data_IF_623840440878
#
_entry.id   IF_623840440878
#
_cell.length_a   1.000
_cell.length_b   1.000
_cell.length_c   1.000
_cell.angle_alpha   90.00
_cell.angle_beta   90.00
_cell.angle_gamma   90.00
#
_symmetry.space_group_name_H-M   'P 1'
#
loop_
_entity.id
_entity.type
_entity.pdbx_description
1 polymer ?
#
# COMPACT_ATOMS: atom_id res chain seq x y z
N UNK A 1 15.43 17.90 10.71
CA UNK A 1 15.71 16.71 10.79
C UNK A 1 16.65 15.60 11.40
N UNK A 2 16.81 15.08 12.29
CA UNK A 2 18.50 14.32 12.66
C UNK A 2 18.05 13.03 11.99
N UNK A 3 19.42 12.15 12.04
CA UNK A 3 19.06 10.68 11.39
C UNK A 3 19.52 9.63 11.92
N UNK A 4 19.21 9.89 13.64
CA UNK A 4 19.39 8.73 14.32
C UNK A 4 17.99 7.87 14.12
N UNK A 5 18.57 6.83 14.90
CA UNK A 5 17.26 5.93 15.34
C UNK A 5 16.72 5.97 16.73
N UNK A 6 15.89 5.75 16.76
CA UNK A 6 15.03 6.06 17.64
C UNK A 6 13.76 4.94 17.94
N UNK A 7 14.05 3.91 19.15
CA UNK A 7 12.53 3.17 19.14
C UNK A 7 12.08 3.39 20.62
N UNK A 8 12.33 4.73 21.16
CA UNK A 8 11.33 4.89 21.84
C UNK A 8 11.02 6.55 22.10
N UNK A 9 9.74 7.51 22.57
CA UNK A 9 10.46 8.25 22.72
C UNK A 9 9.44 8.49 24.40
N UNK A 10 9.77 9.58 25.08
CA UNK A 10 9.45 10.31 26.05
C UNK A 10 9.19 11.09 26.15
N UNK A 11 8.13 11.79 26.15
CA UNK A 11 6.95 13.29 26.20
C UNK A 11 6.70 13.43 27.88
N UNK A 12 7.97 14.85 28.37
CA UNK A 12 7.67 15.46 29.82
C UNK A 12 6.78 16.32 29.74
N UNK A 13 5.63 16.76 30.49
CA UNK A 13 5.39 17.92 30.53
C UNK A 13 5.21 18.35 31.83
N UNK A 14 5.07 20.10 32.29
CA UNK A 14 5.49 20.68 33.46
C UNK A 14 4.71 21.77 33.65
N UNK A 15 3.86 21.88 35.07
CA UNK A 15 4.52 21.09 36.10
C UNK A 15 3.37 19.86 35.97
N UNK A 16 2.13 19.58 35.39
CA UNK A 16 1.18 19.02 35.13
C UNK A 16 0.25 19.30 33.96
N UNK A 17 -0.65 18.72 33.78
CA UNK A 17 -1.16 18.73 32.34
C UNK A 17 -2.32 17.51 31.78
N UNK A 18 -3.57 17.89 31.08
CA UNK A 18 -3.63 17.39 30.04
C UNK A 18 -3.08 17.54 28.59
N UNK A 19 -2.51 16.40 27.64
CA UNK A 19 -2.07 16.69 26.42
C UNK A 19 -2.89 15.60 25.46
N UNK A 20 -3.47 16.30 25.16
CA UNK A 20 -4.82 15.57 23.89
C UNK A 20 -4.13 14.82 22.56
N UNK A 21 -2.63 15.00 21.89
CA UNK A 21 -2.03 14.38 20.94
C UNK A 21 -0.92 14.99 20.74
N UNK A 22 -0.20 13.55 20.75
CA UNK A 22 1.46 14.11 19.98
C UNK A 22 1.48 13.07 19.02
N UNK A 23 2.52 14.03 18.48
CA UNK A 23 2.36 13.15 16.57
C UNK A 23 4.32 13.05 16.35
N UNK A 24 4.84 12.15 15.90
CA UNK A 24 6.13 11.87 15.79
C UNK A 24 6.04 12.05 14.15
N UNK A 25 7.03 12.21 13.45
CA UNK A 25 6.91 12.09 12.07
C UNK A 25 8.56 11.13 11.99
N UNK A 26 8.66 10.39 11.05
CA UNK A 26 10.06 10.23 10.95
C UNK A 26 9.69 8.75 10.00
N UNK A 27 10.79 8.33 9.47
CA UNK A 27 10.54 6.89 8.48
C UNK A 27 10.87 5.32 9.29
N UNK A 28 10.25 4.75 8.70
CA UNK A 28 10.74 3.58 9.29
C UNK A 28 12.01 2.85 8.78
N UNK A 29 12.47 2.48 10.30
CA UNK A 29 13.86 1.80 10.21
C UNK A 29 13.77 0.47 10.10
N UNK A 30 13.87 -0.36 9.12
CA UNK A 30 13.96 -1.78 9.41
C UNK A 30 15.92 -1.97 9.06
N UNK A 31 16.32 -3.29 9.40
CA UNK A 31 17.75 -3.77 9.06
C UNK A 31 17.28 -4.52 8.18
N UNK A 32 17.25 -4.64 6.71
CA UNK A 32 16.96 -5.45 5.79
C UNK A 32 18.21 -6.90 5.64
N UNK A 33 19.64 -6.13 6.38
CA UNK A 33 20.84 -7.13 6.44
C UNK A 33 20.76 -8.37 6.85
N UNK A 34 19.65 -8.60 7.73
CA UNK A 34 18.99 -9.51 9.16
C UNK A 34 17.93 -10.39 8.80
N UNK A 35 17.12 -9.70 7.47
CA UNK A 35 16.24 -10.75 6.92
C UNK A 35 17.04 -11.72 6.31
N UNK A 36 16.09 -13.13 5.78
CA UNK A 36 16.70 -14.32 4.92
C UNK A 36 16.00 -13.75 3.56
N UNK A 37 16.78 -13.97 2.54
CA UNK A 37 16.04 -14.21 1.15
C UNK A 37 15.16 -15.05 1.15
N UNK A 38 15.07 -15.97 1.98
CA UNK A 38 14.09 -17.00 1.83
C UNK A 38 12.78 -16.42 2.49
N UNK A 39 13.17 -15.59 3.47
CA UNK A 39 11.97 -15.27 4.05
C UNK A 39 11.07 -14.62 3.38
N UNK A 40 9.80 -14.85 3.89
CA UNK A 40 8.02 -14.27 3.41
C UNK A 40 8.16 -13.21 3.99
N UNK A 41 7.95 -11.93 3.52
CA UNK A 41 7.79 -10.91 3.85
C UNK A 41 6.56 -10.08 3.44
N UNK A 42 5.90 -9.26 4.23
CA UNK A 42 4.64 -8.55 3.57
C UNK A 42 5.64 -7.12 2.90
N UNK A 43 5.74 -7.17 1.63
CA UNK A 43 6.71 -5.73 1.20
C UNK A 43 6.09 -4.33 1.17
N UNK A 44 4.43 -4.76 1.13
CA UNK A 44 3.48 -3.53 1.24
C UNK A 44 2.87 -3.08 3.01
N UNK A 45 4.17 -3.72 3.63
CA UNK A 45 3.72 -2.91 4.70
C UNK A 45 4.11 -1.45 5.20
N UNK A 46 3.25 -0.90 6.04
CA UNK A 46 3.91 0.10 6.15
C UNK A 46 4.90 0.04 7.66
N UNK A 47 4.21 -0.55 8.45
CA UNK A 47 5.86 -0.89 9.53
C UNK A 47 7.19 -1.70 8.89
N UNK A 48 7.11 -2.08 7.91
CA UNK A 48 7.84 -2.61 7.23
C UNK A 48 9.22 -1.64 6.03
N UNK A 49 8.19 -0.48 6.12
CA UNK A 49 8.73 0.81 5.58
C UNK A 49 8.03 1.02 4.13
N UNK A 50 6.76 0.13 3.65
CA UNK A 50 6.44 0.86 2.42
C UNK A 50 5.77 2.11 2.86
N UNK A 51 5.25 2.57 1.57
CA UNK A 51 4.40 3.99 1.25
C UNK A 51 3.73 4.30 0.28
N UNK A 52 2.56 4.71 0.32
CA UNK A 52 1.98 4.91 -1.00
C UNK A 52 2.26 6.47 -1.28
N UNK A 53 2.94 6.52 -2.83
CA UNK A 53 3.73 7.77 -3.15
C UNK A 53 2.77 9.25 -3.54
N UNK A 54 1.96 7.96 -4.52
CA UNK A 54 0.98 8.93 -5.57
C UNK A 54 -0.62 8.13 -5.33
N UNK A 55 -1.51 8.69 -5.54
CA UNK A 55 -2.55 8.54 -6.24
C UNK A 55 -3.19 9.43 -7.20
N UNK A 56 -4.42 8.66 -8.02
CA UNK A 56 -5.03 10.08 -9.15
C UNK A 56 -6.34 10.48 -7.89
N UNK A 57 -6.93 9.65 -7.14
CA UNK A 57 -8.17 10.27 -6.64
C UNK A 57 -7.62 9.31 -4.48
N UNK A 58 -7.73 10.24 -3.65
CA UNK A 58 -8.40 9.64 -2.42
C UNK A 58 -9.17 10.68 -1.53
N UNK A 59 -10.34 11.02 -2.25
CA UNK A 59 -11.55 11.86 -1.71
C UNK A 59 -12.23 11.54 -0.67
N UNK A 60 -12.60 10.31 0.38
CA UNK A 60 -13.18 10.06 1.05
C UNK A 60 -11.94 9.39 2.09
N UNK A 61 -11.16 8.20 1.47
CA UNK A 61 -9.89 8.42 2.44
C UNK A 61 -8.86 8.23 2.19
N UNK A 62 -7.53 8.41 2.96
CA UNK A 62 -6.06 8.59 2.57
C UNK A 62 -5.21 7.16 1.64
N UNK A 63 -4.71 7.63 1.24
CA UNK A 63 -4.08 6.00 0.42
C UNK A 63 -3.17 5.25 1.32
N UNK A 64 -2.28 6.17 2.61
CA UNK A 64 -1.45 5.54 3.21
C UNK A 64 -2.46 4.37 3.93
N UNK A 65 -3.63 4.25 4.36
CA UNK A 65 -4.32 3.57 4.68
C UNK A 65 -4.37 1.93 4.36
N UNK A 66 -4.18 1.90 3.14
CA UNK A 66 -4.13 0.15 2.66
C UNK A 66 -3.27 -0.01 3.20
N UNK A 67 -1.97 0.53 3.76
CA UNK A 67 -0.85 -0.60 4.45
C UNK A 67 -0.84 -0.38 5.64
N UNK A 68 -1.69 0.31 6.30
CA UNK A 68 -2.06 0.15 7.49
C UNK A 68 -1.61 -1.45 8.37
N UNK A 69 -1.06 -1.77 9.37
CA UNK A 69 -1.30 -3.27 9.96
C UNK A 69 -2.75 -3.45 10.45
N UNK A 70 -3.23 -4.71 10.60
CA UNK A 70 -4.30 -5.32 11.43
C UNK A 70 -5.04 -5.05 9.69
N UNK A 71 -6.46 -5.55 10.09
CA UNK A 71 -7.94 -5.50 9.29
C UNK A 71 -8.85 -3.99 9.46
N UNK A 72 -8.93 -3.42 8.44
CA UNK A 72 -9.54 -2.35 8.75
C UNK A 72 -10.48 -2.43 10.08
N UNK A 73 -10.77 -1.38 10.57
CA UNK A 73 -12.23 -1.01 11.50
C UNK A 73 -13.36 -0.68 10.84
N UNK A 74 -13.19 -0.18 9.41
CA UNK A 74 -14.17 0.77 9.36
C UNK A 74 -13.90 1.34 7.40
N UNK A 75 -15.14 1.77 6.95
CA UNK A 75 -14.79 2.39 5.46
C UNK A 75 -13.56 3.61 5.49
N UNK A 76 -13.70 4.24 6.68
CA UNK A 76 -12.58 5.23 6.82
C UNK A 76 -11.37 5.17 6.99
N UNK A 77 -10.93 3.78 7.57
CA UNK A 77 -9.77 3.59 7.50
C UNK A 77 -9.08 2.42 6.11
N UNK A 78 -9.61 2.69 5.29
CA UNK A 78 -9.30 2.41 3.61
C UNK A 78 -8.76 3.21 2.83
N UNK A 79 -8.65 3.00 1.69
CA UNK A 79 -8.74 4.55 0.61
C UNK A 79 -9.48 4.17 -0.30
N UNK A 80 -10.64 4.87 -0.10
CA UNK A 80 -11.81 5.37 -1.13
C UNK A 80 -11.65 6.73 -1.85
N UNK A 81 -12.07 6.11 -2.88
CA UNK A 81 -11.82 7.78 -4.64
C UNK A 81 -13.64 7.86 -4.36
N UNK A 82 -13.95 8.93 -5.12
CA UNK A 82 -14.86 9.95 -5.06
C UNK A 82 -15.22 8.95 -6.24
N UNK A 83 -16.99 8.77 -6.34
CA UNK A 83 -17.53 7.99 -7.44
C UNK A 83 -17.56 8.99 -8.80
N UNK A 84 -16.99 7.86 -9.98
CA UNK A 84 -16.63 8.50 -11.22
C UNK A 84 -17.54 8.03 -12.34
N UNK A 85 -18.39 8.71 -12.82
CA UNK A 85 -19.50 8.08 -14.09
C UNK A 85 -18.63 8.23 -15.13
N UNK A 86 -17.70 8.62 -15.31
CA UNK A 86 -17.01 8.76 -16.69
C UNK A 86 -16.55 7.18 -17.26
N UNK A 87 -17.42 6.76 -18.58
CA UNK A 87 -17.03 5.33 -19.27
C UNK A 87 -15.17 5.20 -19.34
N UNK A 88 -15.22 3.89 -18.75
CA UNK A 88 -13.81 3.27 -18.49
C UNK A 88 -13.18 3.93 -17.28
N UNK A 89 -13.67 4.80 -16.45
CA UNK A 89 -12.70 5.12 -15.61
C UNK A 89 -11.97 4.14 -15.07
N UNK A 90 -10.89 5.01 -14.59
CA UNK A 90 -9.77 4.10 -13.74
C UNK A 90 -8.87 4.82 -12.43
N UNK A 91 -9.56 4.39 -11.39
CA UNK A 91 -8.61 5.09 -10.21
C UNK A 91 -7.14 4.24 -9.77
N UNK A 92 -6.33 4.59 -9.57
CA UNK A 92 -5.32 4.10 -8.94
C UNK A 92 -3.73 4.42 -7.89
N UNK A 93 -3.31 3.75 -7.07
CA UNK A 93 -2.17 4.49 -6.32
C UNK A 93 -1.15 3.53 -6.46
N UNK A 94 0.00 4.28 -6.40
CA UNK A 94 1.21 3.99 -6.51
C UNK A 94 2.12 4.07 -4.72
N UNK A 95 2.74 2.46 -4.62
CA UNK A 95 3.42 1.98 -3.52
C UNK A 95 4.53 1.91 -3.40
N UNK A 96 5.42 2.62 -2.91
CA UNK A 96 6.76 2.36 -3.28
C UNK A 96 7.14 0.89 -2.08
N UNK A 97 7.42 -0.49 -2.38
CA UNK A 97 7.79 -0.95 -1.81
C UNK A 97 8.66 -0.87 -0.24
N UNK A 98 8.52 -2.15 0.69
CA UNK A 98 9.33 -1.62 2.05
C UNK A 98 10.75 -1.86 1.34
N UNK A 99 11.14 -2.58 0.26
CA UNK A 99 12.12 -3.40 0.04
C UNK A 99 12.15 -3.56 -1.49
N UNK A 100 13.19 -3.45 -2.28
CA UNK A 100 12.67 -4.27 -3.79
C UNK A 100 12.57 -5.77 -3.34
N UNK A 101 11.76 -6.67 -3.98
CA UNK A 101 11.49 -7.86 -3.71
C UNK A 101 10.64 -8.37 -5.04
N UNK A 102 9.93 -10.13 -4.85
CA UNK A 102 9.77 -10.73 -5.98
C UNK A 102 8.10 -10.92 -4.80
N UNK A 103 7.12 -10.52 -5.91
CA UNK A 103 5.97 -10.69 -5.39
C UNK A 103 5.01 -12.44 -4.91
N UNK A 104 4.46 -12.83 -4.49
CA UNK A 104 4.50 -14.37 -4.12
C UNK A 104 2.96 -14.34 -4.11
N UNK A 105 2.32 -13.67 -3.22
CA UNK A 105 1.07 -13.78 -2.94
C UNK A 105 0.22 -12.60 -2.56
N UNK A 106 -0.84 -11.87 -2.70
CA UNK A 106 -1.44 -11.01 -3.13
C UNK A 106 -2.85 -10.70 -1.94
N UNK A 107 -2.58 -9.98 -0.92
CA UNK A 107 -4.50 -9.44 -0.46
C UNK A 107 -4.84 -8.63 -1.36
N UNK A 108 -5.84 -8.69 -1.59
CA UNK A 108 -7.16 -7.07 -1.83
C UNK A 108 -7.89 -6.93 -1.03
N UNK A 109 -8.29 -6.42 0.12
CA UNK A 109 -9.65 -6.74 0.83
C UNK A 109 -10.30 -5.69 0.77
N UNK A 110 -11.67 -5.89 0.60
CA UNK A 110 -12.40 -4.65 0.60
C UNK A 110 -13.23 -4.63 1.83
N UNK A 111 -12.91 -5.24 3.37
CA UNK A 111 -13.57 -4.98 3.93
C UNK A 111 -13.96 -3.44 4.49
N UNK A 112 -15.63 -3.54 4.69
CA UNK A 112 -16.79 -2.24 4.96
C UNK A 112 -17.02 -1.86 3.96
N UNK A 113 -16.95 -2.11 2.68
CA UNK A 113 -16.79 -1.45 1.27
C UNK A 113 -18.34 -2.71 0.62
N UNK A 114 -19.33 -2.21 1.16
CA UNK A 114 -20.25 -2.93 0.67
C UNK A 114 -21.23 -2.70 -0.72
N UNK A 115 -21.44 -1.52 -0.57
CA UNK A 115 -22.10 -0.79 -1.66
C UNK A 115 -20.98 -0.18 -2.68
N UNK A 116 -20.12 0.23 -2.26
CA UNK A 116 -18.73 1.21 -3.02
C UNK A 116 -17.41 0.58 -3.33
N UNK A 117 -17.42 -0.99 -3.02
CA UNK A 117 -16.76 -1.27 -3.31
C UNK A 117 -16.46 -1.35 -4.97
N UNK A 118 -15.13 -1.63 -5.70
CA UNK A 118 -14.03 -1.73 -7.14
C UNK A 118 -15.22 -2.72 -7.13
N UNK A 119 -15.62 -3.03 -9.05
CA UNK A 119 -15.69 -4.28 -9.89
C UNK A 119 -14.70 -5.12 -9.81
N UNK A 120 -13.71 -4.67 -9.81
CA UNK A 120 -12.12 -5.32 -10.31
C UNK A 120 -11.01 -4.51 -9.88
N UNK A 121 -10.27 -5.03 -9.76
CA UNK A 121 -8.65 -4.71 -9.49
C UNK A 121 -7.55 -5.28 -10.80
N UNK A 122 -6.57 -4.52 -10.99
CA UNK A 122 -5.50 -5.17 -11.48
C UNK A 122 -3.87 -4.38 -11.15
N UNK A 123 -2.91 -4.93 -10.85
CA UNK A 123 -1.93 -4.95 -10.25
C UNK A 123 -0.91 -4.73 -11.07
N UNK A 124 0.18 -3.83 -11.33
CA UNK A 124 1.42 -3.45 -11.64
C UNK A 124 2.37 -3.24 -10.82
N UNK A 125 3.73 -3.63 -11.36
CA UNK A 125 4.82 -3.63 -10.87
C UNK A 125 5.87 -2.78 -11.54
N UNK A 126 6.67 -2.28 -11.27
CA UNK A 126 8.42 -1.30 -11.80
C UNK A 126 9.55 -1.73 -11.43
N UNK A 127 10.31 -1.45 -11.64
CA UNK A 127 11.80 -1.22 -10.58
C UNK A 127 12.22 0.71 -11.29
N UNK A 128 12.40 1.16 -10.10
CA UNK A 128 12.01 3.02 -10.28
C UNK A 128 13.07 3.24 -9.21
N UNK A 129 13.74 4.43 -9.10
CA UNK A 129 14.23 4.90 -7.97
C UNK A 129 13.55 5.34 -7.26
N UNK A 130 13.95 5.85 -6.01
CA UNK A 130 13.49 5.69 -4.20
C UNK A 130 12.78 7.19 -4.84
N UNK A 131 13.15 7.98 -5.19
CA UNK A 131 12.53 9.65 -5.80
C UNK A 131 12.22 9.75 -7.04
N UNK A 132 11.68 8.51 -7.76
CA UNK A 132 11.29 8.94 -9.03
C UNK A 132 9.54 9.23 -9.20
N UNK A 133 9.79 10.91 -9.54
CA UNK A 133 8.37 11.58 -10.65
C UNK A 133 7.71 10.90 -11.27
N UNK A 134 6.60 9.50 -10.67
CA UNK A 134 5.77 9.31 -11.76
C UNK A 134 4.95 10.30 -12.04
N UNK A 135 4.62 11.63 -12.43
CA UNK A 135 3.73 12.39 -13.13
C UNK A 135 4.57 12.85 -14.28
N UNK A 136 5.78 12.87 -14.16
CA UNK A 136 6.56 13.21 -15.34
C UNK A 136 7.69 12.42 -16.07
N UNK A 137 8.16 11.11 -15.01
CA UNK A 137 8.45 9.71 -15.35
C UNK A 137 7.75 8.75 -16.82
N UNK A 138 8.36 8.69 -18.28
CA UNK A 138 7.42 7.51 -18.50
C UNK A 138 8.30 6.28 -17.78
N UNK A 139 7.07 5.64 -17.41
CA UNK A 139 7.55 4.03 -16.47
C UNK A 139 6.84 2.45 -17.21
N UNK A 140 7.61 2.23 -17.68
CA UNK A 140 7.21 0.03 -18.45
C UNK A 140 6.75 -0.36 -17.01
N UNK A 141 5.32 -0.74 -17.17
CA UNK A 141 4.67 -1.21 -16.08
C UNK A 141 4.27 -2.51 -16.48
N UNK A 142 5.13 -3.78 -15.70
CA UNK A 142 4.37 -5.22 -16.21
C UNK A 142 3.57 -5.52 -14.89
N UNK A 143 2.72 -6.08 -15.72
CA UNK A 143 0.99 -6.85 -15.02
C UNK A 143 1.49 -7.81 -14.31
N UNK A 144 1.50 -7.56 -12.89
CA UNK A 144 1.65 -8.51 -11.57
C UNK A 144 0.38 -9.54 -11.58
N UNK A 145 -0.70 -8.75 -11.34
CA UNK A 145 -2.36 -9.25 -11.45
C UNK A 145 -2.85 -8.99 -12.54
N UNK A 146 -3.58 -9.82 -13.41
CA UNK A 146 -4.52 -9.16 -14.20
C UNK A 146 -5.58 -8.70 -13.80
N UNK A 147 -6.18 -8.18 -14.89
CA UNK A 147 -7.73 -7.22 -14.14
C UNK A 147 -8.92 -8.64 -13.44
N UNK A 148 -9.29 -8.93 -12.08
CA UNK A 148 -9.48 -9.69 -11.72
C UNK A 148 -10.74 -9.11 -10.91
N UNK A 149 -11.74 -9.93 -10.75
CA UNK A 149 -12.91 -9.23 -10.05
C UNK A 149 -12.75 -9.29 -8.39
N UNK A 150 -13.83 -8.42 -8.07
CA UNK A 150 -13.56 -8.56 -6.40
C UNK A 150 -15.41 -8.61 -5.82
N UNK A 151 -15.32 -8.18 -4.76
CA UNK A 151 -16.30 -8.55 -4.05
C UNK A 151 -16.76 -7.65 -2.84
N UNK A 152 -17.99 -7.22 -2.32
CA UNK A 152 -17.95 -6.75 -1.38
C UNK A 152 -17.86 -7.26 0.04
N UNK A 153 -17.19 -6.44 0.44
CA UNK A 153 -16.61 -7.23 2.43
C UNK A 153 -16.02 -7.76 1.94
N UNK A 154 -15.16 -8.17 1.49
CA UNK A 154 -14.64 -9.62 1.31
C UNK A 154 -12.78 -9.55 0.95
N UNK A 155 -12.16 -10.96 1.95
CA UNK A 155 -10.78 -11.01 1.19
C UNK A 155 -10.27 -11.43 0.27
N UNK A 156 -9.89 -10.94 -0.93
CA UNK A 156 -9.13 -11.69 -1.98
C UNK A 156 -7.63 -12.13 -2.38
N UNK A 157 -7.68 -13.15 -1.96
CA UNK A 157 -6.07 -13.77 -2.30
C UNK A 157 -5.80 -14.35 -3.24
N UNK A 158 -5.05 -13.72 -4.09
CA UNK A 158 -4.09 -14.33 -5.83
C UNK A 158 -2.63 -14.52 -5.46
N UNK A 159 -2.28 -16.04 -5.65
CA UNK A 159 -1.10 -16.65 -5.96
C UNK A 159 -0.92 -17.19 -7.34
N UNK A 160 -1.65 -18.36 -7.74
CA UNK A 160 -2.07 -19.03 -9.16
C UNK A 160 -2.18 -17.65 -10.07
N UNK A 161 -2.64 -16.57 -9.86
CA UNK A 161 -2.87 -15.85 -10.77
C UNK A 161 -1.91 -14.84 -11.15
N UNK A 162 -0.83 -14.61 -10.56
CA UNK A 162 0.20 -13.91 -10.66
C UNK A 162 1.47 -14.51 -12.13
N UNK A 163 0.95 -13.48 -12.96
CA UNK A 163 1.76 -13.39 -13.90
C UNK A 163 3.13 -13.09 -13.92
N UNK A 164 4.03 -11.96 -13.34
CA UNK A 164 4.97 -11.76 -12.95
C UNK A 164 5.08 -11.27 -11.70
N UNK A 165 6.49 -11.74 -11.13
CA UNK A 165 6.76 -12.51 -9.57
C UNK A 165 7.68 -10.83 -9.33
N UNK A 166 8.54 -10.03 -10.36
CA UNK A 166 9.45 -8.75 -10.42
C UNK A 166 10.65 -9.96 -10.49
N UNK A 167 11.71 -9.11 -10.00
CA UNK A 167 11.90 -7.85 -8.59
C UNK A 167 11.20 -6.46 -9.61
N UNK A 168 10.51 -6.19 -8.02
CA UNK A 168 10.00 -4.79 -8.15
C UNK A 168 10.25 -3.63 -6.83
N UNK A 169 10.29 -2.51 -7.12
CA UNK A 169 10.56 -1.59 -6.58
C UNK A 169 9.21 -1.07 -6.03
N UNK A 170 8.19 -0.95 -6.78
CA UNK A 170 7.23 -0.30 -6.66
C UNK A 170 5.66 -0.75 -7.51
N UNK A 171 5.06 -0.61 -7.16
CA UNK A 171 3.29 -1.72 -7.80
C UNK A 171 2.33 -0.63 -7.46
N UNK A 172 1.31 -0.52 -8.76
CA UNK A 172 0.68 0.31 -8.82
C UNK A 172 -0.97 -0.44 -9.23
N UNK A 173 -1.63 -0.39 -7.83
CA UNK A 173 -3.06 -1.01 -8.03
C UNK A 173 -4.05 0.10 -8.25
N UNK A 174 -4.50 -1.04 -9.73
CA UNK A 174 -5.55 0.20 -10.00
C UNK A 174 -7.01 -0.10 -9.60
N UNK A 175 -8.12 -0.02 -9.94
CA UNK A 175 -9.56 -0.16 -9.71
C UNK A 175 -10.42 0.14 -10.58
N UNK A 176 -11.12 -0.12 -10.81
CA UNK A 176 -12.56 -0.10 -12.00
C UNK A 176 -13.61 -0.17 -11.15
N UNK A 177 -14.80 0.69 -11.55
CA UNK A 177 -14.31 2.09 -12.27
C UNK A 177 -13.74 2.96 -10.84
N UNK A 178 -13.88 2.95 -10.12
CA UNK A 178 -14.01 3.47 -9.04
C UNK A 178 -14.07 2.79 -7.30
N UNK A 179 -13.84 3.31 -6.06
CA UNK A 179 -14.34 2.43 -5.20
C UNK A 179 -13.52 2.82 -3.79
N UNK A 180 -13.68 1.74 -2.54
CA UNK A 180 -12.74 1.89 -1.76
C UNK A 180 -12.09 0.23 -2.24
N UNK A 181 -11.07 0.34 -1.27
CA UNK A 181 -9.80 -0.73 -0.86
C UNK A 181 -9.89 -0.34 0.77
N UNK A 182 -9.82 -1.52 1.68
CA UNK A 182 -9.31 -1.49 3.05
C UNK A 182 -8.02 -1.82 2.68
N UNK A 183 -7.38 -2.67 2.60
CA UNK A 183 -6.18 -2.85 2.97
C UNK A 183 -6.01 -3.79 1.48
N UNK A 184 -4.32 -3.37 1.19
CA UNK A 184 -3.36 -4.12 0.25
C UNK A 184 -2.24 -4.64 0.98
N UNK A 185 -1.83 -6.30 0.42
CA UNK A 185 -0.76 -6.82 1.27
C UNK A 185 -0.60 -7.63 0.18
N UNK A 186 1.02 -7.69 0.36
CA UNK A 186 1.85 -8.30 -1.04
C UNK A 186 3.04 -9.05 -0.17
N UNK A 187 3.16 -10.47 -0.54
CA UNK A 187 4.12 -11.00 0.63
C UNK A 187 4.88 -11.85 -0.57
N UNK A 188 6.19 -11.56 -0.34
CA UNK A 188 7.35 -12.43 -1.01
C UNK A 188 8.75 -12.08 -0.62
N UNK A 189 9.43 -12.21 -1.14
CA UNK A 189 11.33 -12.46 -0.45
C UNK A 189 11.91 -11.41 -1.82
N UNK A 190 12.67 -10.85 -0.31
CA UNK A 190 13.57 -9.53 -0.97
C UNK A 190 14.49 -10.00 -1.65
N UNK A 191 14.80 -8.95 -2.36
CA UNK A 191 16.20 -9.37 -3.18
C UNK A 191 17.30 -8.04 -3.50
N UNK A 192 18.31 -8.81 -2.63
CA UNK A 192 19.59 -7.72 -2.03
C UNK A 192 20.38 -7.89 -3.53
#
# INVERSE_FOLDING_TARGET
SDRNIYTHIKLHIYPDGGVARMKVYGEVHKDWSTVDASEIVNLAAATNGAKAVLCNDMFFSHMNNLLMPGRGINMGDGWETKRNRTPNNRDWVIVKLAHRGKVEKILVDTAHFKGNYPDSCLIEGCEAEADTDFTSTEIEWKTILPQSKLQADHEHFFEDEIKAKGPFTHVRLNIFPDGGVSRLRLWGRIVK
#
